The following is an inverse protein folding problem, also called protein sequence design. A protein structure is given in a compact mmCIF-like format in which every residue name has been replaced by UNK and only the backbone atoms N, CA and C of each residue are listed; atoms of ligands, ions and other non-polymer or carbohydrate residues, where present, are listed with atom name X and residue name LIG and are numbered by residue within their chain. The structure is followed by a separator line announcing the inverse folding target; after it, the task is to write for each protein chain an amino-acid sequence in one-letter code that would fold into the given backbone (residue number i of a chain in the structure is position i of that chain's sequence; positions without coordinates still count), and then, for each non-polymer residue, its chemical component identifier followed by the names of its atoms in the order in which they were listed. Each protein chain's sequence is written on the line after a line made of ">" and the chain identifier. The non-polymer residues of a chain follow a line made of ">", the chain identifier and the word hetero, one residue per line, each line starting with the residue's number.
data_IF_892262731793
#
_entry.id   IF_892262731793
#
_cell.length_a   1.000
_cell.length_b   1.000
_cell.length_c   1.000
_cell.angle_alpha   90.00
_cell.angle_beta   90.00
_cell.angle_gamma   90.00
#
_symmetry.space_group_name_H-M   'P 1'
#
loop_
_entity.id
_entity.type
_entity.pdbx_description
1 polymer ?
#
# COMPACT_ATOMS: atom_id res chain seq x y z
N UNK A 1 -3.39 -21.07 37.24
CA UNK A 1 -3.07 -19.93 36.80
C UNK A 1 -1.95 -19.08 36.66
N UNK A 2 -0.76 -19.92 37.72
CA UNK A 2 0.67 -19.70 36.95
C UNK A 2 1.52 -19.48 35.82
N UNK A 3 0.83 -20.46 35.27
CA UNK A 3 1.30 -20.36 33.70
C UNK A 3 0.70 -19.68 33.03
N UNK A 4 -0.68 -19.32 33.03
CA UNK A 4 -0.93 -18.55 32.18
C UNK A 4 -0.73 -17.00 32.60
N UNK A 5 -0.04 -16.67 33.68
CA UNK A 5 0.25 -15.77 34.42
C UNK A 5 2.36 -15.39 33.58
N UNK A 6 2.89 -16.33 33.58
CA UNK A 6 3.97 -16.03 33.32
C UNK A 6 3.93 -15.99 31.93
N UNK A 7 3.35 -16.95 30.97
CA UNK A 7 2.96 -16.85 29.46
C UNK A 7 2.34 -15.10 28.81
N UNK A 8 1.47 -14.80 29.49
CA UNK A 8 1.15 -13.07 29.44
C UNK A 8 2.36 -12.22 29.82
N UNK A 9 3.36 -12.53 30.85
CA UNK A 9 4.50 -11.74 30.97
C UNK A 9 5.50 -11.50 29.89
N UNK A 10 5.67 -13.13 29.41
CA UNK A 10 6.65 -13.27 28.12
C UNK A 10 6.21 -13.10 26.62
N UNK A 11 4.50 -12.82 27.23
CA UNK A 11 3.73 -12.47 25.73
C UNK A 11 3.84 -14.09 24.72
N UNK A 12 4.16 -14.53 25.15
CA UNK A 12 4.13 -16.52 24.81
C UNK A 12 2.83 -16.89 24.43
N UNK A 13 2.36 -17.80 23.36
CA UNK A 13 1.24 -18.62 23.59
C UNK A 13 1.93 -19.68 24.08
N UNK A 14 0.57 -20.35 24.67
CA UNK A 14 0.63 -21.65 25.33
C UNK A 14 0.27 -22.82 24.37
N UNK A 15 1.76 -23.79 24.10
CA UNK A 15 0.98 -25.05 22.97
C UNK A 15 0.18 -25.70 23.80
N UNK A 16 -0.49 -26.02 25.27
CA UNK A 16 -1.13 -27.02 25.52
C UNK A 16 -2.70 -26.71 26.39
N UNK A 17 -2.77 -25.38 26.24
CA UNK A 17 -4.16 -24.59 26.62
C UNK A 17 -4.94 -23.94 25.75
N UNK A 18 -6.10 -24.66 25.99
CA UNK A 18 -7.72 -23.92 25.15
C UNK A 18 -8.56 -23.71 26.14
N UNK A 19 -9.17 -22.61 25.61
CA UNK A 19 -10.79 -22.31 26.42
C UNK A 19 -11.80 -22.69 26.13
N UNK A 20 -12.69 -23.27 26.59
CA UNK A 20 -14.09 -23.66 26.13
C UNK A 20 -15.04 -22.74 26.33
N UNK A 21 -15.89 -22.12 26.08
CA UNK A 21 -16.96 -21.35 26.74
C UNK A 21 -18.01 -21.42 25.91
N UNK A 22 -19.26 -21.87 26.95
CA UNK A 22 -20.80 -22.00 26.85
C UNK A 22 -21.28 -20.89 26.46
N UNK A 23 -22.25 -20.57 25.33
CA UNK A 23 -23.21 -19.68 25.01
C UNK A 23 -24.20 -18.79 26.41
N UNK A 24 -24.52 -19.65 27.48
CA UNK A 24 -25.14 -19.16 28.84
C UNK A 24 -24.07 -17.90 29.70
N UNK A 25 -22.76 -18.90 29.21
CA UNK A 25 -21.40 -18.07 30.11
C UNK A 25 -21.23 -16.65 29.37
N UNK A 26 -21.07 -16.99 28.30
CA UNK A 26 -20.53 -15.57 27.48
C UNK A 26 -22.22 -14.49 27.61
N UNK A 27 -22.73 -14.66 28.46
CA UNK A 27 -23.95 -13.88 28.53
C UNK A 27 -23.51 -12.89 30.08
N UNK A 28 -22.65 -12.83 30.82
CA UNK A 28 -21.54 -12.27 31.67
C UNK A 28 -21.15 -11.62 31.17
N UNK A 29 -20.32 -12.11 30.08
CA UNK A 29 -19.50 -11.37 28.63
C UNK A 29 -19.90 -10.17 28.67
N UNK A 30 -21.11 -10.35 27.81
CA UNK A 30 -22.22 -9.91 26.94
C UNK A 30 -23.41 -10.05 27.07
N UNK A 31 -23.75 -8.96 28.46
CA UNK A 31 -25.09 -8.76 28.87
C UNK A 31 -25.86 -8.01 27.76
N UNK A 32 -27.11 -8.77 27.22
CA UNK A 32 -28.02 -8.21 26.36
C UNK A 32 -28.89 -7.40 27.08
N UNK A 33 -29.48 -7.41 28.26
CA UNK A 33 -29.80 -6.66 28.90
C UNK A 33 -29.74 -4.99 29.28
N UNK A 34 -30.70 -4.04 29.27
CA UNK A 34 -30.02 -2.76 30.00
C UNK A 34 -29.62 -2.47 31.20
N UNK A 35 -28.37 -2.83 31.44
CA UNK A 35 -27.02 -2.99 32.77
C UNK A 35 -27.07 -1.43 33.72
N UNK A 36 -27.16 -1.57 34.87
CA UNK A 36 -26.81 -0.41 36.13
C UNK A 36 -25.63 -0.05 35.53
N UNK A 37 -25.11 1.13 36.14
CA UNK A 37 -23.70 1.46 35.60
C UNK A 37 -22.52 0.07 36.43
N UNK A 38 -22.96 -0.24 37.70
CA UNK A 38 -21.91 -0.96 38.07
C UNK A 38 -21.61 -2.59 37.30
N UNK A 39 -23.02 -2.90 37.20
CA UNK A 39 -23.09 -3.97 35.95
C UNK A 39 -22.35 -4.08 34.82
N UNK A 40 -22.50 -2.64 34.24
CA UNK A 40 -21.40 -2.09 33.59
C UNK A 40 -19.51 -1.94 33.19
N UNK A 41 -19.61 -2.10 34.20
CA UNK A 41 -18.10 -2.04 34.77
C UNK A 41 -17.77 -3.08 34.83
N UNK A 42 -18.36 -4.22 35.42
CA UNK A 42 -18.02 -5.91 35.75
C UNK A 42 -18.05 -6.27 34.69
N UNK A 43 -18.90 -6.56 33.49
CA UNK A 43 -18.63 -6.91 32.36
C UNK A 43 -18.01 -6.70 31.27
N UNK A 44 -16.94 -5.04 31.63
CA UNK A 44 -16.04 -4.37 30.82
C UNK A 44 -14.45 -5.17 31.30
N UNK A 45 -14.66 -5.52 32.47
CA UNK A 45 -13.44 -5.99 33.33
C UNK A 45 -13.54 -7.56 32.95
N UNK A 46 -14.77 -8.03 33.07
CA UNK A 46 -14.94 -9.45 32.60
C UNK A 46 -14.02 -9.88 31.43
N UNK A 47 -14.75 -9.09 30.00
CA UNK A 47 -13.91 -8.83 28.95
C UNK A 47 -12.55 -8.81 28.24
N UNK A 48 -12.12 -8.03 29.32
CA UNK A 48 -10.80 -7.82 29.39
C UNK A 48 -9.80 -8.85 30.30
N UNK A 49 -10.27 -10.05 30.91
CA UNK A 49 -10.15 -10.59 31.30
C UNK A 49 -10.13 -11.96 30.37
N UNK A 50 -11.23 -12.07 29.90
CA UNK A 50 -11.36 -13.62 28.75
C UNK A 50 -10.06 -12.85 27.73
N UNK A 51 -9.92 -11.88 27.28
CA UNK A 51 -8.82 -11.37 26.13
C UNK A 51 -7.69 -11.99 26.82
N UNK A 52 -7.34 -10.91 27.68
CA UNK A 52 -6.06 -11.35 28.43
C UNK A 52 -5.94 -13.16 28.66
N UNK A 53 -6.33 -13.69 28.79
CA UNK A 53 -6.62 -15.08 29.01
C UNK A 53 -6.61 -16.18 27.36
N UNK A 54 -7.40 -15.06 26.71
CA UNK A 54 -8.04 -15.90 25.24
C UNK A 54 -6.01 -15.78 24.49
N UNK A 55 -5.63 -14.36 24.88
CA UNK A 55 -4.40 -14.31 23.61
C UNK A 55 -3.11 -14.68 24.06
N UNK A 56 -3.02 -15.71 24.83
CA UNK A 56 -2.21 -16.74 26.02
C UNK A 56 -2.98 -18.16 25.46
N UNK A 57 -3.96 -18.33 24.91
CA UNK A 57 -4.36 -19.95 24.62
C UNK A 57 -4.28 -20.33 23.20
N UNK A 58 -3.80 -21.21 23.00
CA UNK A 58 -4.04 -21.67 21.50
C UNK A 58 -4.89 -21.80 21.01
N UNK A 59 -6.43 -21.92 21.27
CA UNK A 59 -7.71 -22.09 21.02
C UNK A 59 -8.52 -21.72 21.83
N UNK A 60 -9.69 -20.50 21.32
CA UNK A 60 -10.61 -20.64 22.06
C UNK A 60 -12.18 -21.26 21.67
N UNK A 61 -12.91 -21.98 21.84
CA UNK A 61 -14.04 -22.71 21.34
C UNK A 61 -15.15 -22.11 22.18
N UNK A 62 -15.92 -21.65 21.39
CA UNK A 62 -17.29 -21.01 21.84
C UNK A 62 -18.44 -21.98 21.40
N UNK A 63 -18.84 -22.73 22.59
CA UNK A 63 -20.44 -23.56 22.01
C UNK A 63 -21.53 -22.85 22.17
N UNK A 64 -22.72 -23.61 21.66
CA UNK A 64 -24.06 -22.96 21.56
C UNK A 64 -24.39 -21.38 22.11
N UNK A 65 -23.60 -20.50 20.86
CA UNK A 65 -23.35 -18.94 20.68
C UNK A 65 -24.43 -18.69 20.32
N UNK A 66 -25.09 -17.70 20.18
CA UNK A 66 -26.60 -16.91 19.64
C UNK A 66 -25.47 -16.10 18.72
N UNK A 67 -25.82 -15.77 17.23
CA UNK A 67 -25.72 -14.83 16.24
C UNK A 67 -25.22 -13.73 16.65
N UNK A 68 -25.92 -12.83 17.61
CA UNK A 68 -25.74 -11.94 18.22
C UNK A 68 -23.76 -11.98 19.44
N UNK A 69 -24.03 -13.26 20.16
CA UNK A 69 -22.88 -13.45 20.44
C UNK A 69 -21.08 -13.69 20.12
N UNK A 70 -21.59 -14.40 18.43
CA UNK A 70 -20.96 -14.58 18.12
C UNK A 70 -19.95 -13.07 17.10
N UNK A 71 -20.89 -12.22 17.15
CA UNK A 71 -20.29 -10.89 16.20
C UNK A 71 -20.26 -10.09 17.60
N UNK A 72 -20.57 -10.36 18.68
CA UNK A 72 -20.21 -9.57 20.19
C UNK A 72 -18.48 -9.76 20.43
N UNK A 73 -18.26 -11.45 20.61
CA UNK A 73 -16.85 -11.52 20.43
C UNK A 73 -15.44 -11.33 19.27
N UNK A 74 -16.20 -11.28 18.09
CA UNK A 74 -15.28 -10.33 17.15
C UNK A 74 -14.92 -8.61 17.67
N UNK A 75 -16.47 -8.30 17.85
CA UNK A 75 -16.33 -7.00 18.58
C UNK A 75 -15.27 -6.44 19.54
N UNK A 76 -15.25 -7.66 20.29
CA UNK A 76 -14.20 -7.69 21.55
C UNK A 76 -13.19 -7.99 21.15
N UNK A 77 -12.53 -8.49 20.39
CA UNK A 77 -11.06 -8.74 19.22
C UNK A 77 -10.38 -7.60 18.61
N UNK A 78 -12.12 -6.87 18.12
CA UNK A 78 -11.48 -6.12 17.14
C UNK A 78 -11.33 -4.47 17.54
N UNK A 79 -12.02 -4.23 19.06
CA UNK A 79 -12.02 -2.86 19.61
C UNK A 79 -11.30 -2.90 20.88
N UNK A 80 -10.78 -3.92 21.55
CA UNK A 80 -10.40 -3.98 22.93
C UNK A 80 -9.46 -4.99 23.04
N UNK A 81 -9.02 -5.59 21.79
CA UNK A 81 -7.93 -5.86 21.80
C UNK A 81 -6.18 -5.13 22.04
N UNK A 82 -5.27 -5.39 22.92
CA UNK A 82 -4.42 -4.16 22.90
C UNK A 82 -3.36 -3.68 21.58
N UNK A 83 -3.30 -4.81 20.38
CA UNK A 83 -2.48 -5.34 19.42
C UNK A 83 -3.77 -4.83 18.54
N UNK A 84 -5.03 -4.32 18.53
CA UNK A 84 -6.08 -3.86 17.19
C UNK A 84 -5.39 -4.83 16.36
N UNK A 85 -5.53 -6.15 16.38
CA UNK A 85 -5.69 -7.02 14.71
C UNK A 85 -6.48 -7.02 14.02
N UNK A 86 -6.19 -7.34 12.68
CA UNK A 86 -6.87 -7.29 11.98
C UNK A 86 -8.14 -8.85 11.97
N UNK A 87 -9.12 -8.91 11.56
CA UNK A 87 -9.83 -9.94 11.96
C UNK A 87 -10.39 -10.38 10.92
N UNK A 88 -10.66 -11.66 10.41
CA UNK A 88 -11.55 -12.61 9.38
C UNK A 88 -12.51 -13.35 10.24
N UNK A 89 -13.39 -13.30 9.67
CA UNK A 89 -15.29 -14.22 9.81
C UNK A 89 -15.46 -15.11 9.19
N UNK A 90 -15.57 -16.54 9.03
CA UNK A 90 -15.46 -17.07 8.27
C UNK A 90 -16.68 -18.18 8.70
N UNK A 91 -18.16 -18.20 7.66
CA UNK A 91 -19.26 -18.90 8.03
C UNK A 91 -20.06 -19.05 6.85
N UNK A 92 -21.23 -20.01 6.48
CA UNK A 92 -21.71 -20.55 5.77
C UNK A 92 -23.08 -20.29 5.81
N UNK A 93 -23.76 -20.02 7.20
CA UNK A 93 -25.63 -20.05 7.66
C UNK A 93 -25.62 -18.70 7.49
N UNK A 94 -26.85 -18.23 7.98
CA UNK A 94 -27.70 -17.18 8.40
C UNK A 94 -27.08 -16.70 9.26
N UNK A 95 -27.23 -17.76 10.36
CA UNK A 95 -26.44 -17.29 11.74
C UNK A 95 -25.60 -16.89 12.12
N UNK A 96 -24.09 -16.66 11.12
CA UNK A 96 -22.84 -16.26 10.78
C UNK A 96 -23.15 -14.90 10.37
N UNK A 97 -24.10 -14.49 9.83
CA UNK A 97 -23.94 -13.07 8.87
C UNK A 97 -23.53 -11.58 9.91
N UNK A 98 -23.94 -11.81 10.96
CA UNK A 98 -23.54 -11.02 12.04
C UNK A 98 -22.14 -10.72 12.37
N UNK A 99 -21.58 -11.85 12.60
CA UNK A 99 -20.12 -12.09 12.56
C UNK A 99 -19.22 -11.84 11.60
N UNK A 100 -19.73 -12.19 10.33
CA UNK A 100 -19.60 -11.75 9.28
C UNK A 100 -18.66 -10.41 8.95
N UNK A 101 -20.28 -9.80 8.97
CA UNK A 101 -19.71 -8.25 8.80
C UNK A 101 -18.96 -7.31 10.10
N UNK A 102 -19.30 -8.21 11.41
CA UNK A 102 -18.69 -7.47 12.15
C UNK A 102 -17.06 -7.80 12.54
N UNK A 103 -16.24 -8.18 11.19
CA UNK A 103 -14.94 -8.54 11.14
C UNK A 103 -14.31 -7.53 10.15
N UNK A 104 -12.98 -7.59 9.88
CA UNK A 104 -12.63 -6.54 8.89
C UNK A 104 -12.70 -7.44 7.60
N UNK A 105 -12.18 -8.49 7.92
CA UNK A 105 -12.74 -9.21 6.25
C UNK A 105 -13.95 -10.33 6.80
N UNK A 106 -14.86 -10.80 5.82
CA UNK A 106 -15.64 -11.55 5.77
C UNK A 106 -15.59 -12.50 5.14
N UNK A 107 -15.90 -13.62 5.01
CA UNK A 107 -15.56 -15.25 4.33
C UNK A 107 -16.85 -15.67 4.14
N UNK A 108 -17.50 -15.77 3.26
CA UNK A 108 -18.84 -16.64 2.74
C UNK A 108 -18.39 -17.99 2.62
N UNK A 109 -18.63 -19.20 3.14
CA UNK A 109 -18.59 -20.64 2.36
C UNK A 109 -20.27 -20.84 1.59
N UNK A 110 -20.10 -20.93 -0.24
CA UNK A 110 -20.67 -21.74 -0.13
C UNK A 110 -21.53 -23.07 -0.06
N UNK A 111 -22.69 -22.63 0.95
CA UNK A 111 -23.25 -24.24 1.11
C UNK A 111 -24.54 -24.50 0.94
N UNK A 112 -25.19 -25.83 1.07
CA UNK A 112 -26.64 -26.16 0.85
C UNK A 112 -27.22 -25.43 1.75
N UNK A 113 -26.90 -24.99 2.32
CA UNK A 113 -28.39 -24.27 3.38
C UNK A 113 -28.65 -23.17 3.42
N UNK A 114 -27.89 -22.18 2.40
CA UNK A 114 -28.40 -20.94 1.69
C UNK A 114 -27.60 -20.08 1.69
N UNK A 115 -27.63 -19.08 1.01
CA UNK A 115 -26.84 -18.09 0.04
C UNK A 115 -26.38 -16.70 0.39
N UNK A 116 -27.33 -16.71 2.17
CA UNK A 116 -27.11 -15.46 3.12
C UNK A 116 -26.10 -15.23 3.60
N UNK A 117 -24.79 -16.18 4.08
CA UNK A 117 -23.35 -15.67 4.64
C UNK A 117 -22.67 -15.47 3.43
N UNK A 118 -22.59 -15.84 1.96
CA UNK A 118 -22.11 -15.32 0.76
C UNK A 118 -22.50 -13.99 0.43
N UNK A 119 -23.68 -13.66 0.48
CA UNK A 119 -24.30 -12.42 -0.18
C UNK A 119 -23.76 -11.20 0.79
N UNK A 120 -23.93 -11.65 1.89
CA UNK A 120 -23.47 -10.66 3.41
C UNK A 120 -21.69 -10.76 3.66
N UNK A 121 -21.05 -11.16 2.73
CA UNK A 121 -19.46 -11.48 2.99
C UNK A 121 -18.66 -10.94 2.04
N UNK A 122 -17.01 -10.72 2.19
CA UNK A 122 -16.52 -9.49 1.10
C UNK A 122 -16.18 -10.58 0.03
N UNK A 123 -15.50 -11.72 0.52
CA UNK A 123 -15.34 -12.95 -0.47
C UNK A 123 -16.01 -14.08 -0.16
N UNK A 124 -16.38 -15.12 -1.46
CA UNK A 124 -17.53 -16.44 -1.62
C UNK A 124 -16.47 -17.72 -2.07
N UNK A 125 -16.13 -18.39 -1.18
CA UNK A 125 -15.53 -19.71 -1.09
C UNK A 125 -15.97 -20.89 -1.10
N UNK A 126 -15.90 -22.13 -2.14
CA UNK A 126 -16.62 -22.83 -2.00
C UNK A 126 -16.37 -24.33 -1.03
N UNK A 127 -15.40 -23.90 -0.45
CA UNK A 127 -15.00 -25.06 0.83
C UNK A 127 -13.87 -24.50 1.44
N UNK A 128 -13.99 -24.52 2.85
CA UNK A 128 -13.20 -24.21 3.61
C UNK A 128 -11.31 -24.08 3.66
N UNK A 129 -11.10 -25.34 2.49
CA UNK A 129 -9.53 -26.08 2.48
C UNK A 129 -8.97 -24.71 1.16
N UNK A 130 -10.12 -23.85 0.94
CA UNK A 130 -9.48 -22.75 -0.31
C UNK A 130 -9.02 -21.38 0.29
N UNK A 131 -9.83 -21.34 1.93
CA UNK A 131 -9.45 -20.11 2.69
C UNK A 131 -7.74 -20.37 2.58
N UNK A 132 -6.75 -21.51 2.78
CA UNK A 132 -5.53 -21.46 3.39
C UNK A 132 -4.95 -20.59 1.58
N UNK A 133 -5.17 -20.93 0.51
CA UNK A 133 -4.76 -20.38 -0.87
C UNK A 133 -5.36 -19.03 -0.88
N UNK A 134 -6.26 -18.36 -0.79
CA UNK A 134 -6.80 -17.19 -0.48
C UNK A 134 -5.80 -16.34 0.56
N UNK A 135 -5.78 -16.57 1.93
CA UNK A 135 -4.73 -16.22 2.60
C UNK A 135 -3.19 -16.23 2.48
N UNK A 136 -2.55 -17.48 2.34
CA UNK A 136 -0.96 -17.27 2.17
C UNK A 136 -0.39 -16.80 0.53
N UNK A 137 -1.32 -16.91 -0.58
CA UNK A 137 -0.74 -16.89 -1.56
C UNK A 137 -1.72 -15.37 -1.89
N UNK A 138 -2.63 -15.34 -1.97
CA UNK A 138 -3.55 -13.70 -3.09
C UNK A 138 -3.28 -12.98 -1.61
N UNK A 139 -3.75 -12.88 -0.51
CA UNK A 139 -3.34 -11.93 0.61
C UNK A 139 -2.25 -11.39 0.55
N UNK A 140 -1.52 -12.32 1.04
CA UNK A 140 -0.10 -12.08 0.63
C UNK A 140 0.92 -10.80 -0.19
N UNK A 141 0.34 -11.64 -1.32
CA UNK A 141 0.86 -11.25 -2.63
C UNK A 141 0.29 -9.37 -3.00
N UNK A 142 -1.16 -9.73 -2.49
CA UNK A 142 -1.99 -7.85 -2.58
C UNK A 142 -1.25 -7.23 -1.27
N UNK A 143 -0.71 -7.55 0.20
CA UNK A 143 -0.74 -7.12 0.76
C UNK A 143 1.13 -6.30 0.40
N UNK A 144 1.62 -6.71 -0.35
CA UNK A 144 3.26 -6.83 -0.47
C UNK A 144 2.76 -5.56 -1.97
N UNK A 145 2.30 -5.97 -3.32
CA UNK A 145 2.13 -4.83 -3.95
C UNK A 145 1.49 -3.69 -3.52
N UNK A 146 0.24 -3.57 -2.59
CA UNK A 146 -0.37 -2.74 -2.43
C UNK A 146 0.46 -1.38 -1.46
N UNK A 147 1.48 -2.25 -0.71
CA UNK A 147 2.35 -1.62 -0.16
C UNK A 147 3.75 -0.95 -0.93
N UNK A 148 4.23 -1.63 -1.87
CA UNK A 148 4.76 -1.06 -3.26
C UNK A 148 4.23 0.35 -3.82
N UNK A 149 3.24 -0.29 -4.47
CA UNK A 149 1.98 1.16 -5.05
C UNK A 149 1.89 2.46 -4.09
N UNK A 150 1.52 2.25 -2.92
CA UNK A 150 1.50 3.63 -1.79
C UNK A 150 2.74 3.96 -1.66
N UNK A 151 3.64 3.64 -1.54
CA UNK A 151 4.84 4.00 -1.21
C UNK A 151 5.65 4.86 -2.31
N UNK A 152 5.33 4.07 -3.57
CA UNK A 152 5.79 4.40 -4.55
C UNK A 152 4.93 6.23 -5.13
N UNK A 153 3.56 5.70 -4.89
CA UNK A 153 3.16 7.01 -5.71
C UNK A 153 2.73 7.80 -4.36
N UNK A 154 3.69 7.75 -2.86
CA UNK A 154 4.21 9.36 -2.44
C UNK A 154 4.92 9.55 -2.65
N UNK A 155 6.42 8.75 -2.91
CA UNK A 155 7.43 9.75 -3.41
C UNK A 155 7.43 9.76 -4.93
N UNK A 156 6.66 9.60 -5.59
CA UNK A 156 7.24 9.98 -6.98
C UNK A 156 6.15 11.77 -6.95
N UNK A 157 5.12 11.85 -5.70
CA UNK A 157 4.57 13.03 -5.84
C UNK A 157 5.05 13.99 -5.21
N UNK A 158 5.78 13.33 -3.94
CA UNK A 158 6.69 14.18 -3.48
C UNK A 158 7.61 14.69 -3.85
N UNK A 159 8.32 14.41 -5.23
CA UNK A 159 9.76 14.25 -5.51
C UNK A 159 9.29 15.47 -7.11
N UNK A 160 7.97 15.52 -7.43
CA UNK A 160 7.80 16.48 -8.15
C UNK A 160 7.72 17.79 -7.24
N UNK A 161 6.93 18.03 -6.39
CA UNK A 161 6.47 19.17 -5.02
C UNK A 161 7.67 19.45 -4.84
N UNK A 162 8.73 19.00 -4.73
CA UNK A 162 9.92 19.26 -3.84
C UNK A 162 11.06 19.71 -4.70
N UNK A 163 10.86 19.23 -5.93
CA UNK A 163 11.42 20.07 -7.42
C UNK A 163 10.97 21.62 -7.26
N UNK A 164 9.54 21.52 -7.27
CA UNK A 164 8.92 22.82 -7.69
C UNK A 164 9.31 23.67 -6.14
N UNK A 165 8.82 23.42 -5.11
CA UNK A 165 9.44 23.82 -3.87
C UNK A 165 10.79 24.53 -4.05
N UNK A 166 11.70 23.69 -4.10
CA UNK A 166 13.54 24.23 -4.52
C UNK A 166 13.42 25.37 -5.55
N UNK A 167 12.88 25.41 -6.45
CA UNK A 167 12.70 26.15 -7.76
C UNK A 167 12.15 27.93 -7.04
N UNK A 168 11.20 27.40 -5.91
CA UNK A 168 10.51 28.53 -5.80
C UNK A 168 11.50 29.17 -4.97
N UNK A 169 12.86 29.02 -4.35
CA UNK A 169 13.86 29.87 -3.96
C UNK A 169 14.61 30.28 -4.54
N UNK A 170 14.81 29.50 -6.06
CA UNK A 170 15.59 29.95 -7.09
C UNK A 170 15.00 31.19 -7.77
N UNK A 171 13.41 31.10 -7.76
CA UNK A 171 13.15 32.51 -8.45
C UNK A 171 12.94 33.60 -7.70
N UNK A 172 13.20 33.83 -7.02
CA UNK A 172 12.90 34.41 -5.77
C UNK A 172 11.12 34.95 -5.26
N UNK A 173 11.26 33.52 -5.03
CA UNK A 173 9.37 33.61 -4.42
C UNK A 173 8.16 33.78 -5.01
N UNK A 174 8.82 34.15 -6.46
CA UNK A 174 7.51 34.71 -7.32
C UNK A 174 6.34 33.92 -7.75
N UNK A 175 6.54 32.71 -7.07
CA UNK A 175 5.27 31.82 -7.43
C UNK A 175 4.72 31.42 -8.93
N UNK A 176 5.90 31.78 -9.58
CA UNK A 176 6.47 30.76 -11.22
C UNK A 176 6.31 29.83 -11.39
N UNK A 177 5.60 28.44 -11.94
CA UNK A 177 5.57 27.07 -11.96
C UNK A 177 6.89 27.17 -12.77
N UNK A 178 7.84 26.51 -12.89
CA UNK A 178 8.94 25.62 -13.21
C UNK A 178 8.54 24.62 -14.78
N UNK A 179 7.27 24.23 -14.22
CA UNK A 179 6.85 23.19 -15.30
C UNK A 179 5.58 24.09 -16.41
N UNK A 180 5.50 23.67 -17.22
CA UNK A 180 4.56 24.21 -18.15
C UNK A 180 3.17 23.47 -17.74
N UNK A 181 1.94 23.48 -17.87
CA UNK A 181 0.55 23.06 -17.22
C UNK A 181 0.07 21.77 -17.92
N UNK A 182 0.18 21.70 -19.22
CA UNK A 182 0.25 20.26 -19.44
C UNK A 182 1.19 19.02 -19.54
N UNK A 183 2.37 19.59 -19.08
CA UNK A 183 3.61 18.83 -19.04
C UNK A 183 3.29 18.57 -17.22
N UNK A 184 3.24 19.33 -16.78
CA UNK A 184 3.01 19.07 -15.23
C UNK A 184 1.61 18.53 -14.76
N UNK A 185 0.39 18.72 -15.51
CA UNK A 185 -0.69 17.62 -15.74
C UNK A 185 -0.34 16.09 -16.33
N UNK A 186 0.56 15.95 -16.93
CA UNK A 186 0.83 14.55 -17.60
C UNK A 186 1.45 13.77 -16.64
N UNK A 187 1.84 14.25 -15.49
CA UNK A 187 2.99 13.62 -14.52
C UNK A 187 2.55 12.35 -14.19
N UNK A 188 1.07 12.02 -12.99
CA UNK A 188 0.12 11.21 -13.05
C UNK A 188 -0.01 9.91 -14.26
N UNK A 189 -0.69 10.60 -15.28
CA UNK A 189 -0.81 9.56 -16.57
C UNK A 189 0.46 9.07 -16.97
N UNK A 190 1.83 10.05 -17.11
CA UNK A 190 2.61 8.59 -18.28
C UNK A 190 3.04 8.05 -16.98
N UNK A 191 3.44 8.25 -15.32
CA UNK A 191 4.05 7.47 -14.69
C UNK A 191 3.03 6.60 -13.95
N UNK A 192 1.39 6.10 -14.83
CA UNK A 192 0.49 5.68 -14.11
C UNK A 192 1.01 4.28 -14.29
N UNK A 193 0.67 3.76 -15.51
CA UNK A 193 1.07 2.23 -16.15
C UNK A 193 2.26 1.30 -15.27
N UNK A 194 3.63 1.93 -15.33
CA UNK A 194 4.64 0.98 -14.43
C UNK A 194 4.23 1.02 -13.17
N UNK A 195 3.88 1.55 -12.49
CA UNK A 195 2.99 1.15 -10.91
C UNK A 195 2.17 0.51 -10.72
N UNK A 196 1.01 0.38 -11.67
CA UNK A 196 -0.25 -0.52 -11.65
C UNK A 196 0.69 -1.74 -11.90
N UNK A 197 1.65 -2.24 -12.87
CA UNK A 197 2.16 -3.25 -13.15
C UNK A 197 2.72 -3.97 -12.02
N UNK A 198 3.35 -3.40 -11.20
CA UNK A 198 3.74 -3.55 -9.71
C UNK A 198 2.25 -4.27 -9.08
N UNK A 199 1.64 -3.14 -8.99
CA UNK A 199 0.18 -3.30 -8.13
C UNK A 199 -0.56 -4.74 -8.33
N UNK A 200 -0.56 -5.02 -9.70
CA UNK A 200 -1.42 -6.43 -10.75
C UNK A 200 -0.63 -7.37 -10.76
N UNK A 201 0.34 -7.40 -11.29
CA UNK A 201 1.72 -8.64 -11.27
C UNK A 201 3.00 -8.95 -10.61
N UNK A 202 2.97 -8.15 -9.87
CA UNK A 202 4.95 -8.23 -9.09
C UNK A 202 4.47 -9.39 -8.49
N UNK A 203 5.33 -10.34 -8.30
CA UNK A 203 5.69 -11.67 -7.53
C UNK A 203 6.61 -11.80 -6.64
N UNK A 204 6.72 -11.76 -5.62
CA UNK A 204 8.04 -12.10 -4.63
C UNK A 204 8.70 -13.45 -4.12
N UNK A 205 7.32 -14.44 -4.63
CA UNK A 205 7.21 -16.25 -4.32
C UNK A 205 6.25 -16.80 -5.47
N UNK A 206 6.53 -17.34 -5.79
CA UNK A 206 5.73 -18.27 -6.57
C UNK A 206 4.49 -18.86 -5.39
N UNK A 207 3.01 -18.43 -6.12
CA UNK A 207 2.40 -19.52 -5.02
C UNK A 207 2.45 -20.91 -4.43
N UNK A 208 2.76 -22.14 -5.12
CA UNK A 208 3.67 -23.02 -4.41
C UNK A 208 4.11 -23.18 -3.33
N UNK A 209 5.55 -21.94 -3.22
CA UNK A 209 6.48 -21.25 -2.55
C UNK A 209 5.76 -21.09 -1.21
N UNK A 210 4.30 -19.82 -1.55
CA UNK A 210 3.92 -19.18 -0.06
C UNK A 210 2.80 -20.39 0.18
N UNK A 211 2.68 -21.62 -0.49
CA UNK A 211 1.84 -22.40 0.11
C UNK A 211 3.02 -23.53 0.69
N UNK A 212 3.83 -23.98 0.42
CA UNK A 212 4.81 -24.56 1.11
C UNK A 212 5.57 -23.94 2.41
N UNK A 213 5.36 -22.91 2.46
CA UNK A 213 5.90 -22.16 3.34
C UNK A 213 5.47 -20.37 4.16
N UNK A 214 4.06 -20.95 4.90
CA UNK A 214 3.30 -20.48 5.69
C UNK A 214 3.84 -19.37 6.61
N UNK A 215 5.25 -19.51 6.72
CA UNK A 215 6.05 -18.48 7.31
C UNK A 215 5.75 -17.06 6.88
N UNK A 216 5.95 -17.80 5.63
CA UNK A 216 5.95 -16.10 4.90
C UNK A 216 5.32 -14.67 4.93
N UNK A 217 4.10 -15.66 5.55
CA UNK A 217 2.71 -14.37 5.72
C UNK A 217 2.50 -13.74 7.58
N UNK A 218 3.90 -14.24 7.99
CA UNK A 218 3.84 -13.43 9.19
C UNK A 218 4.38 -11.75 9.25
N UNK A 219 5.25 -11.71 7.84
CA UNK A 219 5.65 -10.41 6.90
C UNK A 219 4.08 -9.15 7.82
N UNK A 220 3.39 -9.62 6.86
CA UNK A 220 2.25 -8.54 6.31
C UNK A 220 1.39 -8.95 8.35
N UNK A 221 1.19 -9.51 8.92
CA UNK A 221 1.03 -9.85 10.53
C UNK A 221 1.87 -8.54 10.95
N UNK A 222 2.76 -8.56 11.30
CA UNK A 222 3.72 -7.14 11.32
C UNK A 222 3.60 -6.07 10.88
N UNK A 223 3.21 -6.11 9.94
CA UNK A 223 3.05 -4.87 9.13
C UNK A 223 4.27 -4.37 8.88
N UNK A 224 5.23 -5.34 8.38
CA UNK A 224 6.66 -5.48 7.95
C UNK A 224 7.03 -4.26 6.72
N UNK A 225 6.22 -4.54 5.75
CA UNK A 225 6.54 -3.75 4.08
C UNK A 225 5.79 -2.57 4.03
N UNK A 226 4.65 -2.06 5.01
CA UNK A 226 3.79 -1.03 4.80
C UNK A 226 3.77 -0.24 6.69
N UNK A 227 5.05 0.71 6.78
CA UNK A 227 4.93 1.20 8.22
C UNK A 227 5.34 2.76 8.12
N UNK A 228 5.29 3.35 9.08
CA UNK A 228 5.72 4.91 9.18
C UNK A 228 7.39 4.71 9.16
N UNK A 229 8.23 4.26 9.75
CA UNK A 229 9.34 3.93 9.49
C UNK A 229 10.27 3.66 7.57
N UNK A 230 9.39 2.58 7.01
CA UNK A 230 9.81 2.66 5.55
C UNK A 230 9.16 4.18 4.68
N UNK A 231 7.59 4.32 5.08
CA UNK A 231 7.40 5.88 4.35
C UNK A 231 8.32 6.89 4.93
N UNK A 232 8.58 7.04 6.17
CA UNK A 232 9.85 8.24 6.68
C UNK A 232 11.36 7.87 5.13
N UNK A 233 12.07 6.24 4.85
CA UNK A 233 12.80 6.35 4.14
C UNK A 233 12.42 6.57 3.18
N UNK A 234 10.96 6.30 2.42
CA UNK A 234 10.51 6.45 1.15
C UNK A 234 10.57 7.82 1.06
N UNK A 235 10.06 9.04 1.86
CA UNK A 235 10.43 10.44 2.29
C UNK A 235 12.21 10.80 1.64
N UNK A 236 12.91 10.56 2.47
CA UNK A 236 14.14 10.62 2.64
C UNK A 236 14.80 10.49 1.03
N UNK A 237 14.27 9.65 0.21
CA UNK A 237 14.56 9.12 -1.48
C UNK A 237 14.43 10.06 -1.91
N UNK A 238 12.96 10.35 -1.72
CA UNK A 238 11.77 11.51 -2.99
C UNK A 238 12.81 12.82 -2.55
N UNK A 239 13.63 13.36 -1.48
CA UNK A 239 13.75 14.70 -1.25
C UNK A 239 15.35 14.25 -2.21
N UNK A 240 15.81 13.50 -1.96
CA UNK A 240 17.28 13.07 -2.45
C UNK A 240 17.94 12.97 -3.61
N UNK A 241 15.75 12.38 -4.43
CA UNK A 241 16.11 12.33 -5.83
C UNK A 241 15.69 13.83 -6.65
N UNK A 242 14.89 14.35 -5.70
CA UNK A 242 14.33 15.98 -6.36
C UNK A 242 14.93 16.50 -6.77
N UNK A 243 16.46 16.87 -5.21
CA UNK A 243 17.48 17.41 -5.09
C UNK A 243 18.39 17.11 -6.59
N UNK A 244 18.69 16.17 -7.01
CA UNK A 244 19.75 15.87 -7.93
C UNK A 244 18.76 16.27 -9.28
N UNK A 245 17.97 15.56 -8.78
CA UNK A 245 17.01 15.98 -10.34
C UNK A 245 17.07 17.87 -10.93
N UNK A 246 16.94 18.27 -9.74
CA UNK A 246 16.75 19.63 -9.88
C UNK A 246 17.76 20.32 -10.08
N UNK A 247 19.24 20.29 -9.14
CA UNK A 247 20.23 20.80 -9.05
C UNK A 247 21.74 20.39 -10.24
N UNK A 248 21.30 18.90 -10.69
CA UNK A 248 22.44 18.39 -11.81
C UNK A 248 21.61 18.78 -13.33
N UNK A 249 20.86 19.47 -13.47
CA UNK A 249 20.55 19.94 -15.01
C UNK A 249 20.67 21.17 -14.97
N UNK A 250 20.50 22.27 -13.80
CA UNK A 250 20.97 23.74 -13.46
C UNK A 250 22.64 23.96 -13.83
N UNK A 251 23.22 22.75 -12.99
CA UNK A 251 24.85 23.25 -13.00
C UNK A 251 25.16 22.25 -14.62
N UNK A 252 24.65 21.30 -15.15
CA UNK A 252 25.30 20.77 -16.18
C UNK A 252 25.33 21.86 -17.73
N UNK A 253 23.76 22.45 -17.49
CA UNK A 253 23.21 22.70 -18.54
C UNK A 253 23.17 24.52 -18.53
N UNK A 254 24.28 25.18 -17.79
CA UNK A 254 25.09 26.24 -17.51
C UNK A 254 24.76 27.43 -18.44
N UNK A 255 23.78 28.40 -18.77
CA UNK A 255 23.63 29.43 -19.32
C UNK A 255 22.70 29.25 -21.06
N UNK A 256 21.10 28.60 -20.66
CA UNK A 256 20.07 29.42 -21.66
C UNK A 256 20.31 30.77 -21.16
N UNK A 257 19.95 31.51 -22.43
CA UNK A 257 19.40 32.82 -22.16
C UNK A 257 18.07 32.39 -22.05
N UNK A 258 17.72 34.19 -21.22
CA UNK A 258 16.09 34.12 -20.16
C UNK A 258 14.91 33.72 -21.19
N UNK A 259 15.37 33.44 -22.71
CA UNK A 259 14.44 32.83 -23.77
C UNK A 259 14.16 31.13 -23.58
N UNK A 260 14.91 30.47 -22.65
CA UNK A 260 14.85 29.01 -22.48
C UNK A 260 14.18 28.36 -21.50
N UNK A 261 13.57 29.25 -20.77
CA UNK A 261 12.89 28.42 -19.28
C UNK A 261 12.02 27.66 -19.65
N UNK A 262 11.41 27.42 -20.28
CA UNK A 262 10.34 26.12 -20.47
C UNK A 262 11.11 24.78 -21.49
N UNK A 263 12.10 24.93 -21.72
CA UNK A 263 13.39 23.51 -22.11
C UNK A 263 13.98 23.24 -20.68
N UNK A 264 14.48 24.28 -19.90
CA UNK A 264 15.04 24.07 -18.63
C UNK A 264 14.04 23.06 -17.46
N UNK A 265 12.85 23.64 -17.86
CA UNK A 265 11.57 23.28 -16.75
C UNK A 265 11.00 21.63 -17.33
N UNK A 266 11.49 21.97 -18.45
CA UNK A 266 10.87 20.37 -19.26
C UNK A 266 12.28 19.34 -19.35
N UNK A 267 13.29 20.17 -19.32
CA UNK A 267 14.68 18.97 -18.94
C UNK A 267 14.88 18.49 -17.74
N UNK A 268 14.36 19.17 -16.64
CA UNK A 268 14.41 18.98 -15.34
C UNK A 268 13.18 17.77 -15.31
N UNK A 269 11.98 17.45 -15.78
CA UNK A 269 11.11 17.19 -15.53
C UNK A 269 11.07 15.65 -16.44
N UNK A 270 11.65 15.64 -17.45
CA UNK A 270 12.36 14.77 -17.83
C UNK A 270 13.28 13.83 -17.36
N UNK A 271 14.16 14.37 -16.94
CA UNK A 271 15.25 13.53 -15.85
C UNK A 271 14.67 13.10 -14.74
N UNK A 272 13.68 13.90 -13.56
CA UNK A 272 13.18 13.27 -12.74
C UNK A 272 11.83 12.07 -13.16
N UNK A 273 11.13 12.10 -14.17
CA UNK A 273 10.36 11.55 -14.60
C UNK A 273 11.30 10.11 -15.50
N UNK A 274 12.55 9.69 -15.65
CA UNK A 274 13.25 8.91 -16.53
C UNK A 274 13.54 8.28 -14.39
N UNK A 275 14.35 9.08 -13.72
CA UNK A 275 14.22 8.76 -12.47
C UNK A 275 13.23 7.89 -11.72
N UNK A 276 11.97 8.31 -12.00
CA UNK A 276 10.77 7.83 -11.48
C UNK A 276 10.39 6.35 -11.91
N UNK A 277 10.97 5.90 -13.26
CA UNK A 277 10.84 5.09 -13.82
C UNK A 277 11.83 3.67 -13.55
N UNK A 278 12.89 4.55 -13.43
CA UNK A 278 14.56 3.58 -12.91
C UNK A 278 13.84 3.10 -11.76
N UNK A 279 13.08 3.86 -11.11
CA UNK A 279 12.97 3.74 -9.47
C UNK A 279 12.07 2.38 -9.50
N UNK A 280 10.83 2.28 -10.09
CA UNK A 280 9.59 1.24 -10.60
C UNK A 280 10.52 0.35 -10.86
N UNK A 281 11.34 0.06 -11.94
CA UNK A 281 12.24 -0.95 -12.25
C UNK A 281 13.14 -1.35 -11.25
N UNK A 282 14.01 -0.62 -10.58
CA UNK A 282 14.55 -0.84 -9.41
C UNK A 282 14.00 -1.91 -8.41
N UNK A 283 12.38 -2.03 -8.13
CA UNK A 283 11.31 -2.54 -6.89
C UNK A 283 10.55 -3.70 -7.44
N UNK A 284 10.48 -3.41 -9.33
CA UNK A 284 10.27 -4.48 -9.50
C UNK A 284 10.93 -6.27 -9.60
N UNK A 285 9.82 -7.77 -8.26
CA UNK A 285 10.49 -7.89 -8.62
C UNK A 285 10.77 -9.35 -9.60
N UNK A 286 9.44 -9.47 -10.18
CA UNK A 286 8.94 -10.47 -11.18
C UNK A 286 8.71 -9.87 -12.07
N UNK A 287 9.78 -10.14 -13.53
CA UNK A 287 10.16 -9.06 -15.04
C UNK A 287 8.77 -9.99 -15.66
N UNK A 288 7.67 -9.69 -15.56
CA UNK A 288 6.34 -10.27 -16.79
C UNK A 288 6.40 -9.57 -18.00
N UNK A 289 5.84 -10.20 -18.77
CA UNK A 289 5.62 -9.38 -20.32
C UNK A 289 4.86 -8.26 -19.97
N UNK A 290 3.85 -8.16 -19.12
CA UNK A 290 3.11 -7.09 -18.93
C UNK A 290 4.05 -5.77 -18.52
N UNK A 291 4.77 -6.26 -17.46
CA UNK A 291 5.39 -5.06 -16.66
C UNK A 291 6.72 -4.70 -18.07
N UNK A 292 7.29 -4.99 -18.39
CA UNK A 292 7.98 -4.91 -19.75
C UNK A 292 7.35 -3.91 -20.33
N UNK A 293 6.20 -3.99 -21.28
CA UNK A 293 5.31 -3.39 -21.96
C UNK A 293 4.82 -2.23 -21.67
N UNK A 294 4.39 -1.74 -20.26
CA UNK A 294 4.16 -0.23 -19.52
C UNK A 294 5.15 0.55 -19.29
N UNK A 295 6.10 -0.87 -18.87
CA UNK A 295 7.19 -0.02 -19.03
C UNK A 295 7.55 1.17 -19.89
N UNK A 296 7.68 0.22 -21.24
CA UNK A 296 7.94 1.12 -22.60
C UNK A 296 7.14 1.87 -23.13
N UNK A 297 5.70 1.52 -23.18
CA UNK A 297 4.64 2.14 -23.28
C UNK A 297 4.53 3.35 -22.44
N UNK A 298 5.11 3.50 -21.58
CA UNK A 298 4.87 4.68 -20.70
C UNK A 298 6.37 6.01 -21.02
N UNK A 299 7.28 5.10 -21.49
CA UNK A 299 8.27 6.11 -22.10
C UNK A 299 8.04 6.53 -23.39
N UNK A 300 7.46 5.65 -24.25
CA UNK A 300 7.09 5.94 -25.60
C UNK A 300 6.24 7.28 -25.80
N UNK A 301 4.78 7.01 -24.98
CA UNK A 301 3.81 7.48 -24.35
C UNK A 301 4.37 9.24 -24.02
N UNK A 302 5.32 9.48 -23.52
CA UNK A 302 6.04 10.77 -22.76
C UNK A 302 6.88 11.34 -23.80
N UNK A 303 7.65 10.50 -24.74
CA UNK A 303 8.44 11.20 -25.61
C UNK A 303 7.62 11.31 -27.09
N UNK A 304 6.30 11.07 -27.30
CA UNK A 304 5.29 10.79 -28.00
C UNK A 304 4.91 12.56 -28.01
N UNK A 305 4.48 12.35 -26.71
CA UNK A 305 3.95 13.36 -25.66
C UNK A 305 4.93 14.63 -26.42
N UNK A 306 6.02 14.56 -25.70
CA UNK A 306 6.84 15.56 -26.24
C UNK A 306 7.13 15.85 -27.76
N UNK A 307 6.73 15.12 -28.61
CA UNK A 307 6.85 15.72 -30.20
C UNK A 307 6.36 15.87 -30.65
N UNK A 308 4.69 15.80 -30.25
CA UNK A 308 3.31 16.38 -30.70
C UNK A 308 2.50 17.13 -30.03
N UNK A 309 2.42 17.93 -29.19
CA UNK A 309 2.68 19.02 -27.90
C UNK A 309 2.26 19.93 -28.13
N UNK A 310 3.95 20.03 -28.76
CA UNK A 310 4.60 21.50 -29.29
C UNK A 310 3.67 22.05 -30.66
N UNK A 311 3.36 21.31 -31.21
CA UNK A 311 2.59 21.16 -32.68
C UNK A 311 1.42 22.05 -32.82
N UNK A 312 0.39 21.58 -31.42
CA UNK A 312 -0.69 22.02 -31.39
C UNK A 312 -0.55 23.42 -30.52
N UNK A 313 0.10 24.99 -31.08
CA UNK A 313 0.08 25.57 -30.93
C UNK A 313 -1.61 26.76 -30.31
N UNK A 314 -2.52 25.97 -31.02
CA UNK A 314 -3.41 26.68 -29.96
C UNK A 314 -4.36 26.08 -28.38
N UNK A 315 -3.31 25.08 -27.78
CA UNK A 315 -2.75 24.62 -26.36
C UNK A 315 -2.05 25.86 -26.14
N UNK A 316 -1.32 25.80 -25.91
CA UNK A 316 0.24 26.70 -25.75
C UNK A 316 1.45 26.92 -26.84
N UNK A 317 1.48 28.42 -26.64
CA UNK A 317 2.77 28.52 -27.81
C UNK A 317 4.25 28.40 -26.68
N UNK A 318 4.33 28.52 -25.28
CA UNK A 318 5.50 28.32 -24.68
C UNK A 318 6.00 27.18 -24.81
N UNK A 319 5.81 25.97 -25.69
CA UNK A 319 6.37 24.57 -25.59
C UNK A 319 6.38 24.48 -27.05
N UNK A 320 6.57 25.64 -27.90
CA UNK A 320 6.94 25.32 -29.34
C UNK A 320 8.15 25.80 -29.62
N UNK A 321 8.92 24.56 -30.61
CA UNK A 321 10.58 24.74 -30.68
C UNK A 321 11.40 24.35 -29.62
N UNK A 322 10.71 23.66 -28.09
CA UNK A 322 11.20 23.08 -27.47
C UNK A 322 11.72 21.50 -27.50
N UNK A 323 11.03 20.92 -27.98
CA UNK A 323 11.32 19.35 -28.07
C UNK A 323 12.41 18.98 -29.39
N UNK A 324 12.55 19.52 -30.76
CA UNK A 324 13.54 19.98 -31.41
C UNK A 324 15.16 19.69 -30.64
N UNK A 325 15.18 21.14 -29.69
CA UNK A 325 16.49 21.13 -29.21
C UNK A 325 16.38 20.58 -28.39
N UNK A 326 15.74 20.17 -27.11
CA UNK A 326 15.96 19.31 -26.29
C UNK A 326 16.53 17.96 -26.97
N UNK A 327 16.18 17.17 -27.89
CA UNK A 327 16.60 16.08 -28.72
C UNK A 327 17.60 16.48 -30.17
N UNK A 328 18.06 17.66 -29.63
CA UNK A 328 19.09 18.08 -30.86
C UNK A 328 20.19 17.82 -30.10
N UNK A 329 21.54 17.45 -30.81
CA UNK A 329 22.50 17.00 -29.99
C UNK A 329 23.62 18.55 -29.62
N UNK A 330 22.95 19.75 -29.30
CA UNK A 330 23.80 21.02 -28.86
C UNK A 330 23.56 20.67 -27.45
N UNK A 331 22.70 20.00 -26.84
CA UNK A 331 22.86 19.09 -25.42
C UNK A 331 23.87 18.79 -24.98
N UNK A 332 24.45 18.12 -25.87
CA UNK A 332 25.65 16.54 -25.76
C UNK A 332 27.02 17.43 -25.64
N UNK A 333 27.25 18.82 -25.25
CA UNK A 333 28.42 19.33 -25.23
C UNK A 333 28.36 19.46 -23.87
N UNK A 334 28.34 18.93 -22.69
CA UNK A 334 28.94 19.33 -21.47
C UNK A 334 29.66 17.74 -21.05
N UNK A 335 29.13 16.72 -22.20
CA UNK A 335 29.66 15.30 -21.50
C UNK A 335 31.24 15.10 -22.63
N UNK A 336 31.50 16.17 -23.55
CA UNK A 336 32.71 16.15 -23.82
C UNK A 336 34.11 16.66 -23.00
N UNK A 337 33.65 16.99 -21.71
CA UNK A 337 34.30 17.85 -20.67
C UNK A 337 34.62 16.71 -19.64
N UNK A 338 33.58 16.00 -19.51
CA UNK A 338 33.18 14.81 -18.36
C UNK A 338 34.66 13.30 -18.98
N UNK A 339 34.50 12.96 -20.24
CA UNK A 339 35.39 12.31 -20.73
C UNK A 339 36.88 12.54 -20.90
N UNK A 340 37.38 14.21 -20.46
CA UNK A 340 38.60 14.26 -19.91
C UNK A 340 39.05 14.17 -18.95
N UNK A 341 37.93 13.84 -18.19
CA UNK A 341 38.69 13.80 -16.63
C UNK A 341 38.68 12.33 -16.32
N UNK A 342 38.38 11.46 -16.93
CA UNK A 342 38.99 10.17 -16.72
C UNK A 342 40.07 9.82 -17.84
#
# INVERSE_FOLDING_TARGET
>A
MDSIQSHYKDKTIADNIAIVCDGKALVHFFPSKALTVDEKVVAKELRRKLLVVASVCKALIACRVSPAQKADIVNMVRYHSRNKPITLAIGDGANDVNMIQSAHVGIGICGQEGVQAVNASDYAIAQFRFLQRLLLVHGRSNYKRIAKVILYSFYKNMSLVIVLFLYNFYNGQSGTSLFESFVMAGWNFFLALPIIAIGIFDEDVSPEQAMAFPALYKTGQRNDDLNVYRFCLWIGNAIFHACVSFWLPIYIVAGYPTEAFHLQGTTIYTGLLMTMNCKVIMETMSWTMYSHGFIVFSLLLFFFFLGVYPLFTFLSWDMVGITPVLLSSYVQTPFRHFALIC
#
